data_IF_476191121272
#
_entry.id   IF_476191121272
#
_cell.length_a   1.000
_cell.length_b   1.000
_cell.length_c   1.000
_cell.angle_alpha   90.00
_cell.angle_beta   90.00
_cell.angle_gamma   90.00
#
_symmetry.space_group_name_H-M   'P 1'
#
loop_
_entity.id
_entity.type
_entity.pdbx_description
1 polymer ?
#
# COMPACT_ATOMS: atom_id res chain seq x y z
N UNK A 1 -57.14 4.70 -5.78
CA UNK A 1 -56.06 4.04 -6.61
C UNK A 1 -54.63 5.36 -6.02
N UNK A 2 -54.84 6.15 -6.19
CA UNK A 2 -53.58 7.63 -5.78
C UNK A 2 -53.08 7.32 -4.03
N UNK A 3 -53.97 7.06 -3.38
CA UNK A 3 -53.16 6.52 -1.81
C UNK A 3 -52.75 5.18 -1.83
N UNK A 4 -53.27 4.20 -2.57
CA UNK A 4 -51.34 3.12 -2.32
C UNK A 4 -50.16 3.20 -3.31
N UNK A 5 -50.37 4.27 -3.86
CA UNK A 5 -48.92 4.34 -4.45
C UNK A 5 -48.29 5.49 -3.56
N UNK A 6 -48.53 6.11 -3.09
CA UNK A 6 -48.55 7.11 -1.96
C UNK A 6 -47.60 6.43 -1.07
N UNK A 7 -48.20 5.49 -0.39
CA UNK A 7 -47.79 4.70 0.61
C UNK A 7 -46.54 3.26 -0.06
N UNK A 8 -46.34 3.01 -1.23
CA UNK A 8 -45.64 2.27 -1.58
C UNK A 8 -43.90 3.36 -2.14
N UNK A 9 -44.54 4.49 -2.29
CA UNK A 9 -43.24 5.45 -2.64
C UNK A 9 -42.55 5.60 -1.02
N UNK A 10 -43.58 6.17 0.06
CA UNK A 10 -43.13 6.40 1.28
C UNK A 10 -42.07 4.60 2.18
N UNK A 11 -42.38 3.64 1.38
CA UNK A 11 -41.87 2.68 1.95
C UNK A 11 -40.59 2.14 1.36
N UNK A 12 -40.43 2.50 0.11
CA UNK A 12 -39.02 2.28 -1.18
C UNK A 12 -38.08 3.24 -0.33
N UNK A 13 -38.59 4.98 -0.07
CA UNK A 13 -38.00 5.81 0.75
C UNK A 13 -37.25 5.24 1.56
N UNK A 14 -37.79 5.12 2.66
CA UNK A 14 -37.75 4.68 4.43
C UNK A 14 -36.45 3.31 3.91
N UNK A 15 -35.83 2.40 2.86
CA UNK A 15 -35.19 1.45 2.52
C UNK A 15 -33.78 2.29 2.43
N UNK A 16 -34.02 3.66 2.00
CA UNK A 16 -33.02 4.37 0.99
C UNK A 16 -32.00 4.56 2.05
N UNK A 17 -32.45 4.61 3.54
CA UNK A 17 -31.67 5.11 4.78
C UNK A 17 -31.14 3.87 5.50
N UNK A 18 -31.11 2.36 4.93
CA UNK A 18 -30.02 2.05 5.64
C UNK A 18 -28.25 2.57 5.38
N UNK A 19 -28.12 3.25 5.80
CA UNK A 19 -26.54 3.71 6.01
C UNK A 19 -25.60 2.17 5.72
N UNK A 20 -25.38 2.05 4.84
CA UNK A 20 -24.54 1.03 4.86
C UNK A 20 -23.15 1.14 5.53
N UNK A 21 -22.96 0.75 6.60
CA UNK A 21 -22.40 0.49 7.61
C UNK A 21 -20.86 0.08 6.81
N UNK A 22 -19.91 0.16 6.72
CA UNK A 22 -18.78 -0.45 6.26
C UNK A 22 -18.62 -1.49 7.11
N UNK A 23 -18.88 -2.69 6.21
CA UNK A 23 -18.75 -3.79 6.84
C UNK A 23 -17.03 -3.93 7.10
N UNK A 24 -16.49 -4.17 8.28
CA UNK A 24 -15.13 -4.31 8.53
C UNK A 24 -14.92 -5.90 7.59
N UNK A 25 -14.39 -5.46 6.49
CA UNK A 25 -14.48 -6.12 4.98
C UNK A 25 -13.46 -7.56 5.46
N UNK A 26 -13.83 -9.05 5.25
CA UNK A 26 -12.79 -10.33 5.14
C UNK A 26 -11.93 -9.61 4.86
N UNK A 27 -11.02 -8.67 3.92
CA UNK A 27 -9.95 -8.13 4.37
C UNK A 27 -8.65 -8.08 5.18
N UNK A 28 -9.46 -8.22 6.71
CA UNK A 28 -8.88 -8.11 7.52
C UNK A 28 -8.04 -9.35 8.41
N UNK A 29 -8.50 -10.62 8.23
CA UNK A 29 -8.68 -11.83 8.88
C UNK A 29 -7.44 -12.31 7.95
N UNK A 30 -6.98 -11.68 6.43
CA UNK A 30 -5.75 -12.18 5.88
C UNK A 30 -4.45 -11.16 5.78
N UNK A 31 -4.90 -9.89 6.47
CA UNK A 31 -3.80 -8.72 6.37
C UNK A 31 -2.69 -8.95 7.63
N UNK A 32 -1.58 -9.31 6.90
CA UNK A 32 -0.27 -9.65 7.72
C UNK A 32 -0.37 -11.38 8.40
N UNK A 33 -1.14 -12.12 7.20
CA UNK A 33 -1.22 -13.51 7.59
C UNK A 33 -1.38 -14.48 6.47
N UNK A 34 -0.63 -13.99 5.57
CA UNK A 34 -0.50 -15.07 4.29
C UNK A 34 0.65 -16.27 4.75
N UNK A 35 0.57 -16.35 5.66
CA UNK A 35 1.75 -17.73 6.15
C UNK A 35 2.87 -17.89 5.23
N UNK A 36 3.38 -16.91 4.61
CA UNK A 36 4.55 -17.00 3.66
C UNK A 36 6.11 -15.94 4.53
N UNK A 37 7.10 -16.34 3.93
CA UNK A 37 8.09 -15.80 4.63
C UNK A 37 8.30 -13.86 4.43
N UNK A 38 7.06 -13.54 4.04
CA UNK A 38 6.89 -11.55 3.98
C UNK A 38 6.33 -11.07 5.35
N UNK A 39 5.65 -12.29 5.90
CA UNK A 39 4.55 -11.41 7.52
C UNK A 39 5.35 -11.13 7.79
N UNK A 40 6.87 -11.69 8.34
CA UNK A 40 7.25 -11.22 9.67
C UNK A 40 8.00 -9.66 9.33
N UNK A 41 8.83 -9.89 7.76
CA UNK A 41 9.40 -8.27 8.10
C UNK A 41 8.35 -6.92 7.87
N UNK A 42 7.22 -7.76 6.88
CA UNK A 42 6.19 -6.74 6.57
C UNK A 42 5.63 -6.32 8.28
N UNK A 43 4.97 -7.03 9.13
CA UNK A 43 4.40 -6.59 10.39
C UNK A 43 5.26 -5.71 11.22
N UNK A 44 6.56 -5.10 10.71
CA UNK A 44 7.18 -4.22 11.64
C UNK A 44 7.29 -3.06 10.86
N UNK A 45 6.49 -2.74 9.68
CA UNK A 45 6.34 -1.73 8.54
C UNK A 45 5.20 -1.58 8.31
N UNK A 46 4.22 -2.38 8.35
CA UNK A 46 3.01 -2.22 7.49
C UNK A 46 1.61 -1.73 8.71
N UNK A 47 1.00 -0.76 9.05
CA UNK A 47 0.14 -0.28 10.00
C UNK A 47 -0.76 -1.08 10.98
N UNK A 48 -0.86 -1.42 12.05
CA UNK A 48 -2.50 -1.78 12.89
C UNK A 48 -2.85 -1.13 12.30
N UNK A 49 -4.45 -2.48 11.40
CA UNK A 49 -5.78 -1.93 11.08
C UNK A 49 -6.39 -1.37 12.27
N UNK A 50 -6.17 -1.56 13.45
CA UNK A 50 -7.13 -0.91 14.39
C UNK A 50 -7.20 0.05 15.10
N UNK A 51 -5.12 0.70 14.76
CA UNK A 51 -5.01 2.11 14.98
C UNK A 51 -5.43 2.91 13.89
N UNK A 52 -5.63 2.27 12.89
CA UNK A 52 -5.82 3.33 11.70
C UNK A 52 -7.22 4.41 11.58
N UNK A 53 -7.41 5.39 11.93
CA UNK A 53 -8.34 6.28 11.96
C UNK A 53 -9.30 6.39 10.32
N UNK A 54 -9.86 4.95 9.97
CA UNK A 54 -10.39 4.73 8.53
C UNK A 54 -11.94 5.65 9.00
N UNK A 55 -11.62 5.94 7.96
CA UNK A 55 -13.26 7.09 7.69
C UNK A 55 -13.70 5.99 6.27
N UNK A 56 -13.50 5.88 5.40
CA UNK A 56 -13.98 5.13 3.96
C UNK A 56 -13.56 4.49 3.57
N UNK A 57 -12.78 3.09 4.77
CA UNK A 57 -12.67 1.86 4.24
C UNK A 57 -11.36 1.61 3.85
N UNK A 58 -10.79 0.33 3.74
CA UNK A 58 -9.48 -0.11 3.22
C UNK A 58 -9.58 -0.94 2.04
N UNK A 59 -8.51 -1.12 1.36
CA UNK A 59 -8.14 -2.02 0.68
C UNK A 59 -6.93 -3.00 0.58
N UNK A 60 -7.18 -4.09 0.67
CA UNK A 60 -5.99 -4.94 1.16
C UNK A 60 -5.89 -5.72 -0.02
N UNK A 61 -4.43 -5.98 -1.03
CA UNK A 61 -3.97 -7.25 -1.60
C UNK A 61 -2.72 -7.50 -1.12
N UNK A 62 -2.98 -8.83 -1.62
CA UNK A 62 -1.65 -9.62 -1.39
C UNK A 62 -0.74 -10.40 -2.53
N UNK A 63 -0.02 -10.48 -3.61
CA UNK A 63 0.29 -11.01 -4.46
C UNK A 63 2.00 -11.73 -4.19
N UNK A 64 1.55 -13.22 -4.57
CA UNK A 64 2.78 -14.33 -4.47
C UNK A 64 3.06 -14.51 -6.11
N UNK A 65 4.30 -14.50 -6.35
CA UNK A 65 5.23 -15.02 -7.33
C UNK A 65 6.64 -15.73 -7.18
N UNK A 66 5.85 -17.17 -7.87
CA UNK A 66 6.74 -17.96 -8.15
C UNK A 66 7.53 -18.15 -9.45
N UNK A 67 9.26 -18.08 -9.15
CA UNK A 67 10.06 -18.19 -10.55
C UNK A 67 10.82 -19.91 -9.52
N UNK A 68 10.44 -20.64 -9.60
CA UNK A 68 11.05 -22.31 -9.21
C UNK A 68 11.82 -22.21 -8.10
N UNK A 69 12.84 -21.35 -8.15
CA UNK A 69 13.67 -21.71 -6.71
C UNK A 69 13.45 -20.41 -5.93
N UNK A 70 12.47 -19.42 -6.99
CA UNK A 70 12.67 -17.68 -5.87
C UNK A 70 11.24 -17.49 -6.37
N UNK A 71 10.97 -16.89 -4.87
CA UNK A 71 9.68 -16.28 -4.83
C UNK A 71 9.64 -14.40 -4.15
N UNK A 72 8.52 -14.02 -4.98
CA UNK A 72 8.36 -12.96 -4.69
C UNK A 72 7.00 -12.63 -4.19
N UNK A 73 7.18 -11.58 -3.16
CA UNK A 73 5.74 -11.66 -2.14
C UNK A 73 5.42 -9.97 -2.30
N UNK A 74 3.99 -9.40 -2.09
CA UNK A 74 4.09 -8.61 -2.21
C UNK A 74 3.06 -7.98 -1.42
N UNK A 75 2.87 -6.83 -0.39
CA UNK A 75 1.40 -6.46 0.02
C UNK A 75 0.84 -5.03 -0.24
N UNK A 76 -0.44 -4.80 -0.56
CA UNK A 76 -0.52 -3.76 -0.78
C UNK A 76 -1.51 -3.35 0.10
N UNK A 77 -1.45 -1.97 1.18
CA UNK A 77 -2.86 -1.47 1.38
C UNK A 77 -3.16 -0.41 1.53
N UNK A 78 -4.32 -0.05 1.00
CA UNK A 78 -5.02 0.94 0.83
C UNK A 78 -5.91 2.05 1.57
N UNK A 79 -6.13 3.27 2.27
CA UNK A 79 -6.30 3.68 3.22
C UNK A 79 -7.00 4.70 3.18
N UNK A 80 -8.65 4.95 2.73
CA UNK A 80 -8.93 5.89 2.18
C UNK A 80 -9.65 6.80 3.75
N UNK A 81 -9.47 8.24 3.10
CA UNK A 81 -9.80 9.01 4.57
C UNK A 81 -10.16 9.98 4.42
N UNK A 82 -11.27 11.05 5.24
CA UNK A 82 -11.58 12.28 4.76
C UNK A 82 -10.40 13.42 4.80
N UNK A 83 -10.17 14.54 4.15
CA UNK A 83 -9.26 15.22 3.79
C UNK A 83 -8.53 15.79 4.89
N UNK A 84 -9.30 15.97 6.31
CA UNK A 84 -8.78 16.08 7.52
C UNK A 84 -7.78 15.35 8.06
N UNK A 85 -8.29 14.08 7.83
CA UNK A 85 -7.66 12.85 8.61
C UNK A 85 -6.65 12.52 7.64
N UNK A 86 -6.91 12.67 6.17
CA UNK A 86 -5.83 12.42 5.46
C UNK A 86 -4.69 13.72 5.53
N UNK A 87 -4.55 14.90 5.66
CA UNK A 87 -3.77 16.00 5.64
C UNK A 87 -2.91 15.51 7.19
N UNK A 88 -3.41 15.07 8.67
CA UNK A 88 -3.00 14.74 9.25
C UNK A 88 -1.91 13.35 9.55
N UNK A 89 -2.90 12.54 8.86
CA UNK A 89 -1.69 11.21 8.59
C UNK A 89 -1.05 11.43 7.90
N UNK A 90 -1.04 12.57 6.60
CA UNK A 90 0.46 12.80 5.62
C UNK A 90 1.17 13.38 6.43
N UNK A 91 0.92 14.29 7.03
CA UNK A 91 2.22 14.93 7.83
C UNK A 91 2.84 13.86 9.12
N UNK A 92 1.86 13.00 9.78
CA UNK A 92 2.50 12.43 11.10
C UNK A 92 3.74 11.07 10.27
N UNK A 93 2.94 10.76 9.09
CA UNK A 93 3.84 9.52 8.21
C UNK A 93 5.40 10.12 7.99
N UNK A 94 4.69 11.63 7.31
CA UNK A 94 6.23 12.23 6.79
C UNK A 94 7.19 12.67 7.94
N UNK A 95 6.97 12.61 9.31
CA UNK A 95 7.76 13.15 10.44
C UNK A 95 8.04 11.99 11.10
N UNK A 96 7.28 10.73 10.55
CA UNK A 96 7.83 9.67 11.46
C UNK A 96 8.71 8.25 11.05
N UNK A 97 8.26 8.72 9.70
CA UNK A 97 9.35 7.50 8.67
C UNK A 97 10.26 8.06 8.19
N UNK A 98 11.68 7.59 8.31
CA UNK A 98 12.62 8.07 7.30
C UNK A 98 12.77 7.58 6.46
N UNK A 99 12.40 8.42 5.25
CA UNK A 99 12.37 7.93 3.57
C UNK A 99 13.91 7.82 3.15
N UNK A 100 14.23 7.57 2.22
CA UNK A 100 15.57 7.32 1.35
C UNK A 100 15.55 8.88 0.46
N UNK A 101 16.46 9.30 0.13
CA UNK A 101 17.17 10.78 -0.23
C UNK A 101 17.90 10.66 -1.44
N UNK A 102 18.48 9.30 -1.66
CA UNK A 102 19.41 8.81 -2.61
C UNK A 102 19.05 7.38 -2.99
N UNK A 103 19.97 7.37 -3.87
CA UNK A 103 20.01 5.94 -4.79
C UNK A 103 20.74 4.48 -3.92
N UNK A 104 20.50 3.61 -4.36
CA UNK A 104 21.29 2.92 -3.53
C UNK A 104 21.82 2.23 -4.35
N UNK A 105 23.49 2.06 -4.07
CA UNK A 105 23.63 1.50 -5.13
C UNK A 105 23.93 -0.05 -4.62
N UNK A 106 24.37 -0.98 -5.80
CA UNK A 106 25.13 -2.10 -5.13
C UNK A 106 26.30 -2.60 -4.96
N UNK A 107 26.03 -3.21 -3.46
CA UNK A 107 27.87 -3.39 -3.36
C UNK A 107 28.49 -3.83 -4.47
N UNK A 108 27.80 -4.96 -4.87
CA UNK A 108 28.72 -6.13 -5.62
C UNK A 108 29.49 -5.34 -7.33
N UNK A 109 28.25 -4.30 -7.61
CA UNK A 109 28.48 -3.89 -8.96
C UNK A 109 28.24 -1.97 -8.54
N UNK A 110 28.71 -1.38 -8.86
CA UNK A 110 28.77 0.21 -8.98
C UNK A 110 27.93 0.46 -10.13
N UNK A 111 27.74 0.24 -10.98
CA UNK A 111 26.67 0.35 -12.26
C UNK A 111 25.39 0.30 -11.80
N UNK A 112 25.59 -1.01 -11.00
CA UNK A 112 24.02 -1.49 -10.31
C UNK A 112 23.33 -0.78 -9.29
N UNK A 113 22.04 -0.84 -9.01
CA UNK A 113 21.22 -0.34 -8.19
C UNK A 113 20.12 -1.67 -7.67
N UNK A 114 20.56 -1.41 -6.54
CA UNK A 114 19.71 -2.00 -4.89
C UNK A 114 18.12 -1.38 -5.34
N UNK A 115 18.08 0.28 -5.04
CA UNK A 115 16.86 1.40 -5.25
C UNK A 115 17.77 2.41 -6.34
N UNK A 116 17.12 2.50 -7.58
CA UNK A 116 17.39 2.95 -8.37
C UNK A 116 16.43 4.65 -8.60
N UNK A 117 15.48 4.50 -7.78
CA UNK A 117 14.59 5.72 -7.56
C UNK A 117 13.95 5.79 -6.47
N UNK A 118 13.99 6.76 -5.35
CA UNK A 118 13.56 6.63 -3.71
C UNK A 118 12.55 7.59 -3.72
N UNK A 119 11.66 8.16 -4.81
CA UNK A 119 10.72 9.01 -5.08
C UNK A 119 10.14 8.76 -6.93
N UNK A 120 8.86 8.50 -6.70
CA UNK A 120 8.20 8.31 -8.04
C UNK A 120 6.94 8.18 -7.99
N UNK A 121 6.18 8.43 -9.75
CA UNK A 121 4.97 8.55 -9.55
C UNK A 121 3.98 7.29 -10.34
N UNK A 122 3.16 6.80 -9.81
CA UNK A 122 2.21 5.76 -10.42
C UNK A 122 0.80 6.84 -10.50
N UNK A 123 0.19 7.08 -11.15
CA UNK A 123 -1.29 7.38 -11.49
C UNK A 123 -1.22 8.66 -10.68
N UNK A 124 -1.92 8.62 -9.64
CA UNK A 124 -2.28 9.95 -8.91
C UNK A 124 -1.86 9.82 -7.78
N UNK A 125 -0.37 8.77 -7.03
CA UNK A 125 0.35 8.55 -5.97
C UNK A 125 1.45 8.96 -6.12
N UNK A 126 1.88 9.99 -5.05
CA UNK A 126 3.43 10.12 -5.40
C UNK A 126 4.03 9.40 -4.24
N UNK A 127 4.97 8.69 -4.16
CA UNK A 127 5.79 7.34 -3.48
C UNK A 127 7.13 7.55 -2.86
N UNK A 128 6.96 7.09 -2.23
CA UNK A 128 8.55 7.32 -1.34
C UNK A 128 8.61 6.32 -0.79
N UNK A 129 10.30 5.72 -0.94
CA UNK A 129 10.77 4.40 -0.08
C UNK A 129 11.30 4.73 1.12
N UNK A 130 10.94 4.16 2.28
CA UNK A 130 11.40 4.24 3.41
C UNK A 130 12.38 3.35 3.87
N UNK A 131 13.39 3.88 4.58
CA UNK A 131 14.67 3.55 4.95
C UNK A 131 14.19 2.56 6.36
N UNK A 132 14.05 3.76 7.23
CA UNK A 132 13.77 3.00 8.78
C UNK A 132 12.36 3.85 9.39
N UNK A 133 11.76 2.48 10.08
CA UNK A 133 10.96 3.42 11.13
C UNK A 133 10.65 2.31 12.49
N UNK A 134 10.71 3.16 13.38
CA UNK A 134 10.62 2.47 14.73
C UNK A 134 11.56 1.40 14.81
N UNK A 135 10.94 -0.22 14.73
CA UNK A 135 12.26 -1.24 14.93
C UNK A 135 12.00 -1.85 13.31
N UNK A 136 11.63 -1.41 12.00
CA UNK A 136 11.60 -1.76 10.92
C UNK A 136 12.97 -0.87 10.28
N UNK A 137 13.45 -1.57 9.57
CA UNK A 137 14.49 -1.39 8.54
C UNK A 137 15.03 -1.97 7.42
N UNK A 138 14.75 -1.08 6.31
CA UNK A 138 14.96 -2.03 5.11
C UNK A 138 16.27 -2.60 4.67
N UNK A 139 16.29 -3.75 4.15
CA UNK A 139 16.71 -4.59 3.91
C UNK A 139 17.05 -4.95 1.98
N UNK A 140 17.59 -3.70 1.56
CA UNK A 140 18.05 -3.35 -0.11
C UNK A 140 18.31 -4.45 -0.84
N UNK A 141 17.89 -5.23 -1.85
CA UNK A 141 16.85 -5.03 -2.73
C UNK A 141 15.75 -6.19 -2.17
N UNK A 142 15.82 -7.17 -1.30
CA UNK A 142 15.19 -8.04 -0.76
C UNK A 142 14.07 -7.96 -0.47
N UNK A 143 13.87 -6.35 0.73
CA UNK A 143 12.82 -6.49 1.82
C UNK A 143 12.21 -5.00 2.07
N UNK A 144 11.59 -4.10 1.44
CA UNK A 144 11.24 -2.53 2.08
C UNK A 144 9.79 -2.42 1.78
N UNK A 145 9.87 -1.36 2.15
CA UNK A 145 8.87 -0.45 2.47
C UNK A 145 8.79 0.72 1.38
N UNK A 146 6.86 0.63 1.01
CA UNK A 146 7.08 2.13 0.34
C UNK A 146 6.12 3.34 0.86
N UNK A 147 5.68 3.87 0.76
CA UNK A 147 4.23 5.09 0.98
C UNK A 147 4.03 5.66 -0.16
N UNK A 148 2.95 5.36 -0.56
CA UNK A 148 2.15 6.71 -1.67
C UNK A 148 1.43 7.31 -0.68
N UNK A 149 1.49 8.34 -1.25
CA UNK A 149 0.49 9.82 -0.95
C UNK A 149 -0.18 10.06 -2.31
N UNK A 150 -1.89 9.78 -2.10
CA UNK A 150 -2.64 10.54 -3.42
C UNK A 150 -3.38 11.87 -2.65
N UNK A 151 -2.78 12.93 -3.17
CA UNK A 151 -2.72 14.31 -2.21
C UNK A 151 -4.88 14.17 -3.28
N UNK A 152 -4.94 14.11 -4.79
CA UNK A 152 -6.21 13.68 -5.16
C UNK A 152 -7.08 13.00 -4.33
N UNK A 153 -7.33 11.66 -4.37
CA UNK A 153 -8.19 11.11 -3.75
C UNK A 153 -8.09 10.73 -2.64
N UNK A 154 -7.32 11.78 -1.43
CA UNK A 154 -6.75 11.25 -0.09
C UNK A 154 -6.46 10.34 0.68
N UNK A 155 -6.15 9.21 -0.46
CA UNK A 155 -5.47 8.28 0.21
C UNK A 155 -4.25 7.90 0.41
N UNK A 156 -3.90 6.71 1.32
CA UNK A 156 -2.55 6.66 1.33
C UNK A 156 -2.12 5.41 1.46
N UNK A 157 -1.28 4.79 0.68
CA UNK A 157 -0.57 3.37 0.17
C UNK A 157 0.52 2.61 0.82
N UNK A 158 0.38 2.00 1.51
CA UNK A 158 1.36 1.14 2.07
C UNK A 158 1.68 0.11 1.18
N UNK A 159 2.39 -0.09 0.93
CA UNK A 159 3.57 -1.52 0.52
C UNK A 159 4.65 -1.95 0.65
N UNK A 160 4.17 -3.19 0.60
CA UNK A 160 5.82 -4.02 1.48
C UNK A 160 6.04 -5.04 -0.33
N UNK A 161 7.41 -4.58 -0.21
CA UNK A 161 8.07 -6.01 -1.30
C UNK A 161 9.20 -6.99 -0.35
N UNK A 162 8.98 -8.49 -0.89
CA UNK A 162 10.19 -9.12 -0.42
C UNK A 162 10.46 -10.00 -1.38
N UNK A 163 11.20 -10.30 -2.00
CA UNK A 163 12.09 -10.79 -3.02
C UNK A 163 13.26 -11.60 -2.33
N UNK A 164 12.81 -13.52 -2.71
CA UNK A 164 13.97 -14.14 -1.72
C UNK A 164 15.71 -14.42 -2.40
N UNK A 165 15.78 -13.37 -3.80
CA UNK A 165 17.36 -13.78 -4.11
C UNK A 165 17.33 -12.66 -5.26
N UNK A 166 16.65 -11.30 -4.91
CA UNK A 166 16.99 -10.22 -5.93
C UNK A 166 18.02 -9.80 -6.11
N UNK A 167 19.01 -9.62 -6.53
CA UNK A 167 20.28 -8.97 -7.21
C UNK A 167 20.57 -7.50 -7.07
N UNK A 168 19.69 -6.92 -8.03
CA UNK A 168 19.44 -5.76 -8.01
C UNK A 168 18.17 -5.28 -8.74
N UNK A 169 17.60 -4.04 -8.90
CA UNK A 169 16.57 -3.75 -9.66
C UNK A 169 17.31 -2.73 -10.66
N UNK A 170 17.11 -3.12 -12.16
CA UNK A 170 17.53 -2.89 -13.19
C UNK A 170 16.39 -1.69 -13.37
N UNK A 171 17.98 -0.43 -13.63
CA UNK A 171 17.82 0.91 -14.01
C UNK A 171 17.74 1.20 -15.46
N UNK A 172 17.69 0.52 -16.36
CA UNK A 172 17.94 0.15 -17.68
C UNK A 172 16.79 0.81 -18.11
N UNK A 173 15.75 0.96 -17.64
CA UNK A 173 14.13 1.93 -17.99
C UNK A 173 14.16 2.88 -17.62
N UNK A 174 13.27 3.57 -18.16
CA UNK A 174 13.00 5.23 -17.63
C UNK A 174 12.56 5.22 -16.58
N UNK A 175 11.44 4.22 -16.07
CA UNK A 175 10.90 4.55 -14.51
C UNK A 175 10.87 3.26 -13.43
N UNK A 176 12.00 3.06 -13.47
CA UNK A 176 12.53 1.33 -12.39
C UNK A 176 11.68 0.95 -11.75
N UNK A 177 10.86 1.74 -10.70
CA UNK A 177 10.41 1.51 -9.88
C UNK A 177 8.92 1.72 -10.00
N UNK A 178 8.44 2.48 -10.43
CA UNK A 178 7.12 2.47 -11.00
C UNK A 178 6.63 1.24 -12.02
N UNK A 179 7.52 1.00 -12.78
CA UNK A 179 7.80 -0.29 -13.69
C UNK A 179 7.72 -1.77 -12.50
N UNK A 180 8.51 -1.89 -11.68
CA UNK A 180 8.63 -2.39 -10.70
C UNK A 180 7.14 -2.85 -9.51
N UNK A 181 6.57 -1.68 -9.37
CA UNK A 181 5.49 -1.35 -8.66
C UNK A 181 4.07 -2.30 -9.92
N UNK A 182 4.11 -1.63 -10.74
CA UNK A 182 2.85 -2.32 -11.77
C UNK A 182 2.97 -3.86 -11.96
N UNK A 183 4.43 -4.03 -11.97
CA UNK A 183 4.44 -5.97 -12.22
C UNK A 183 4.40 -6.26 -11.21
N UNK A 184 4.47 -6.23 -9.95
CA UNK A 184 4.71 -7.30 -9.10
C UNK A 184 3.66 -6.53 -8.09
N UNK A 185 3.19 -6.14 -8.05
CA UNK A 185 2.15 -5.36 -6.59
C UNK A 185 0.54 -5.48 -6.89
N UNK A 186 0.46 -5.90 -8.46
CA UNK A 186 -0.77 -6.34 -9.11
C UNK A 186 -2.43 -5.54 -8.83
N UNK A 187 -2.04 -3.97 -8.33
CA UNK A 187 -3.14 -3.08 -7.32
C UNK A 187 -3.51 -2.23 -8.97
N UNK A 188 -4.50 -1.64 -8.70
CA UNK A 188 -4.90 -0.93 -9.58
C UNK A 188 -4.94 0.26 -8.71
N UNK A 189 -3.65 1.24 -8.76
CA UNK A 189 -3.78 2.65 -8.35
C UNK A 189 -4.28 3.81 -8.92
#
# INVERSE_FOLDING_TARGET
>A
MKKIYLFILTTFLLLSFTGCGTTKSRSSEKYLNSWTMIDTPAKKFMPDLDMLPIDYGISYNYNHIYRGLFETDTLTLVVNYSEEIYKKEKERLLKEYKYLDHKVISNSDSEKYYIPEYEFEVNTYNFKVVDEYETYKAQYPNSFGIIGFSDENKNIAYLYFYDTDLDYISSDNENPMSDLVKKYFKYDF
#
